data_IF_596376671246
#
_entry.id   IF_596376671246
#
_cell.length_a   1.000
_cell.length_b   1.000
_cell.length_c   1.000
_cell.angle_alpha   90.00
_cell.angle_beta   90.00
_cell.angle_gamma   90.00
#
_symmetry.space_group_name_H-M   'P 1'
#
loop_
_entity.id
_entity.type
_entity.pdbx_description
1 polymer ?
#
# COMPACT_ATOMS: atom_id res chain seq x y z
N UNK A 1 -8.35 11.01 3.44
CA UNK A 1 -8.98 10.38 2.73
C UNK A 1 -7.86 9.39 2.04
N UNK A 2 -6.61 10.03 1.75
CA UNK A 2 -5.45 9.21 1.29
C UNK A 2 -5.41 7.71 1.67
N UNK A 3 -4.85 8.11 2.89
CA UNK A 3 -4.12 6.78 3.37
C UNK A 3 -5.10 5.51 3.34
N UNK A 4 -6.78 6.06 3.99
CA UNK A 4 -7.90 4.58 3.52
C UNK A 4 -7.55 4.06 2.28
N UNK A 5 -7.66 4.93 0.93
CA UNK A 5 -7.97 4.67 -0.34
C UNK A 5 -6.56 3.92 -0.46
N UNK A 6 -5.39 4.07 0.16
CA UNK A 6 -3.77 3.28 -0.22
C UNK A 6 -4.47 1.69 0.78
N UNK A 7 -5.30 1.61 1.76
CA UNK A 7 -5.31 0.57 2.65
C UNK A 7 -7.02 0.00 1.22
N UNK A 8 -7.57 0.25 0.64
CA UNK A 8 -8.48 -0.21 -0.06
C UNK A 8 -7.78 -0.48 -1.13
N UNK A 9 -7.13 -0.09 -1.88
CA UNK A 9 -6.37 -0.50 -2.98
C UNK A 9 -5.34 -1.50 -2.74
N UNK A 10 -4.34 -1.55 -2.04
CA UNK A 10 -3.34 -2.55 -1.42
C UNK A 10 -4.51 -4.19 -1.09
N UNK A 11 -5.63 -4.15 -0.05
CA UNK A 11 -6.41 -5.08 -0.09
C UNK A 11 -6.86 -5.56 -2.00
N UNK A 12 -7.41 -4.53 -3.00
CA UNK A 12 -7.34 -5.11 -4.33
C UNK A 12 -6.30 -6.11 -5.30
N UNK A 13 -5.20 -5.31 -4.83
CA UNK A 13 -3.84 -6.03 -5.34
C UNK A 13 -3.84 -7.41 -4.38
N UNK A 14 -3.76 -7.47 -3.28
CA UNK A 14 -3.35 -8.62 -2.78
C UNK A 14 -4.17 -10.39 -3.02
N UNK A 15 -5.74 -9.44 -3.28
CA UNK A 15 -6.80 -10.11 -3.86
C UNK A 15 -6.65 -10.89 -4.91
N UNK A 16 -5.77 -10.17 -6.06
CA UNK A 16 -5.92 -9.93 -8.07
C UNK A 16 -7.14 -9.60 -7.92
N UNK A 17 -7.67 -8.71 -6.91
CA UNK A 17 -9.43 -8.74 -7.61
C UNK A 17 -9.58 -8.17 -9.30
N UNK A 18 -10.86 -9.00 -9.56
CA UNK A 18 -11.56 -8.40 -10.77
C UNK A 18 -11.70 -6.58 -10.80
N UNK A 19 -11.99 -6.12 -9.32
CA UNK A 19 -12.10 -4.90 -9.70
C UNK A 19 -10.98 -3.83 -9.14
N UNK A 20 -9.74 -4.17 -9.44
CA UNK A 20 -8.47 -3.65 -8.60
C UNK A 20 -8.67 -2.84 -10.12
N UNK A 21 -9.26 -2.26 -11.02
CA UNK A 21 -9.04 -1.72 -11.72
C UNK A 21 -7.44 -1.26 -12.28
N UNK A 22 -7.12 -0.15 -12.09
CA UNK A 22 -5.35 0.58 -12.50
C UNK A 22 -4.53 0.12 -11.15
N UNK A 23 -5.59 -0.24 -10.23
CA UNK A 23 -4.41 -0.54 -8.62
C UNK A 23 -2.95 -0.83 -8.95
N UNK A 24 -2.08 -0.35 -8.41
CA UNK A 24 -0.98 -0.87 -8.43
C UNK A 24 0.16 -0.39 -7.18
N UNK A 25 1.05 -1.25 -6.89
CA UNK A 25 1.63 -0.91 -5.78
C UNK A 25 2.53 -0.23 -5.73
N UNK A 26 3.19 0.54 -7.05
CA UNK A 26 3.76 1.51 -7.28
C UNK A 26 2.99 2.36 -6.79
N UNK A 27 1.90 2.83 -7.26
CA UNK A 27 1.02 4.32 -6.55
C UNK A 27 0.27 3.82 -5.39
N UNK A 28 0.37 2.71 -4.88
CA UNK A 28 0.26 2.94 -3.41
C UNK A 28 1.56 3.55 -2.46
N UNK A 29 2.49 2.60 -2.62
CA UNK A 29 4.32 3.30 -2.22
C UNK A 29 4.44 4.70 -2.41
N UNK A 30 3.84 5.39 -3.89
CA UNK A 30 4.58 6.74 -3.89
C UNK A 30 3.37 7.72 -3.16
N UNK A 31 2.12 7.33 -3.04
CA UNK A 31 0.64 7.79 -2.11
C UNK A 31 1.31 7.69 -0.81
N UNK A 32 2.22 6.87 0.15
CA UNK A 32 2.43 6.33 1.37
C UNK A 32 3.37 7.54 1.58
N UNK A 33 4.59 7.43 0.90
CA UNK A 33 5.67 8.35 0.75
C UNK A 33 5.49 10.00 1.14
N UNK A 34 4.10 10.56 0.18
CA UNK A 34 3.90 11.49 0.10
C UNK A 34 3.06 11.65 1.63
N UNK A 35 2.44 11.03 2.52
CA UNK A 35 1.93 11.13 3.42
C UNK A 35 3.24 10.66 4.54
N UNK A 36 4.64 10.27 4.33
CA UNK A 36 5.30 10.22 5.24
C UNK A 36 5.64 10.63 6.83
N UNK A 37 4.90 11.93 6.92
CA UNK A 37 4.68 12.86 8.37
C UNK A 37 3.58 11.79 8.69
N UNK A 38 2.70 12.39 8.21
CA UNK A 38 0.81 11.28 8.51
C UNK A 38 0.85 9.81 9.02
N UNK A 39 1.94 9.20 8.40
CA UNK A 39 2.61 7.49 9.09
C UNK A 39 3.18 7.52 10.05
N UNK A 40 4.35 8.46 10.07
CA UNK A 40 5.13 8.35 11.22
C UNK A 40 4.79 8.56 12.45
N UNK A 41 3.43 9.01 12.88
CA UNK A 41 3.02 9.32 14.11
C UNK A 41 1.67 8.28 14.36
N UNK A 42 1.68 6.99 14.07
CA UNK A 42 0.81 5.73 14.12
C UNK A 42 1.19 4.60 13.83
N UNK A 43 1.39 3.60 14.79
CA UNK A 43 1.92 2.49 15.08
C UNK A 43 1.48 1.54 14.02
N UNK A 44 -0.02 1.75 13.76
CA UNK A 44 -0.77 1.13 12.88
C UNK A 44 -0.34 1.52 11.38
N UNK A 45 -0.51 2.59 11.09
CA UNK A 45 -0.04 2.90 9.82
C UNK A 45 1.33 2.53 9.46
N UNK A 46 2.54 2.78 10.16
CA UNK A 46 3.29 2.42 10.16
C UNK A 46 3.93 0.64 9.68
N UNK A 47 3.41 0.47 10.67
CA UNK A 47 3.01 -1.36 10.07
C UNK A 47 2.58 -1.27 8.95
N UNK A 48 1.43 -0.73 8.20
CA UNK A 48 0.91 -0.95 6.88
C UNK A 48 1.88 -0.92 5.90
N UNK A 49 2.56 0.34 6.00
CA UNK A 49 3.73 0.24 4.88
C UNK A 49 4.49 -0.62 4.79
N UNK A 50 4.90 -1.21 6.26
CA UNK A 50 5.84 -2.50 6.28
C UNK A 50 5.36 -3.98 5.40
N UNK A 51 4.21 -3.40 5.39
CA UNK A 51 3.06 -4.98 4.83
C UNK A 51 3.09 -4.65 3.34
N UNK A 52 2.90 -3.42 2.91
CA UNK A 52 2.81 -2.55 1.66
C UNK A 52 4.63 -3.25 0.74
N UNK A 53 5.87 -2.71 1.50
CA UNK A 53 6.88 -3.12 1.61
C UNK A 53 7.61 -4.82 1.05
N UNK A 54 6.85 -5.60 2.15
CA UNK A 54 7.22 -6.47 2.30
C UNK A 54 6.25 -7.20 0.83
N UNK A 55 5.17 -7.03 0.41
CA UNK A 55 4.69 -7.29 -0.81
C UNK A 55 5.61 -7.06 -1.92
N UNK A 56 5.82 -6.53 -1.92
CA UNK A 56 6.80 -5.79 -3.07
C UNK A 56 7.95 -6.59 -3.16
N UNK A 57 8.61 -6.85 -2.19
CA UNK A 57 10.05 -7.89 -2.06
C UNK A 57 9.04 -9.14 -2.84
N UNK A 58 8.31 -9.93 -2.22
CA UNK A 58 8.02 -10.79 -2.35
C UNK A 58 7.58 -10.96 -4.03
N UNK A 59 6.74 -9.73 -4.70
CA UNK A 59 6.24 -10.04 -6.15
C UNK A 59 7.61 -9.85 -6.66
N UNK A 60 8.91 -9.06 -6.74
CA UNK A 60 10.00 -9.04 -7.13
C UNK A 60 11.04 -10.20 -7.47
N UNK A 61 10.58 -11.11 -6.25
CA UNK A 61 11.01 -12.44 -6.41
C UNK A 61 10.75 -13.88 -7.42
N UNK A 62 9.68 -13.28 -7.97
CA UNK A 62 8.79 -13.98 -8.74
C UNK A 62 8.75 -13.88 -10.06
#
# INVERSE_FOLDING_TARGET
MDFIGCVAEFGLILRNSKFKGTASLKAVMNRLDDLSAYVADDDYKREFVTLVDRLAVISSNL
#
